data_IF_691332266551
#
_entry.id   IF_691332266551
#
_cell.length_a   1.000
_cell.length_b   1.000
_cell.length_c   1.000
_cell.angle_alpha   90.00
_cell.angle_beta   90.00
_cell.angle_gamma   90.00
#
_symmetry.space_group_name_H-M   'P 1'
#
loop_
_entity.id
_entity.type
_entity.pdbx_description
1 polymer ?
#
# COMPACT_ATOMS: atom_id res chain seq x y z
N UNK A 1 -17.64 -7.15 -7.60
CA UNK A 1 -16.49 -7.22 -6.88
C UNK A 1 -15.64 -5.65 -6.98
N UNK A 2 -15.43 -5.29 -5.32
CA UNK A 2 -14.81 -3.96 -5.69
C UNK A 2 -13.39 -3.71 -6.38
N UNK A 3 -13.50 -2.49 -7.06
CA UNK A 3 -12.19 -1.58 -8.25
C UNK A 3 -12.09 -1.07 -7.60
N UNK A 4 -10.68 -0.61 -7.33
CA UNK A 4 -10.14 0.88 -7.55
C UNK A 4 -9.13 1.24 -8.43
N UNK A 5 -8.54 2.36 -8.98
CA UNK A 5 -7.64 3.14 -9.37
C UNK A 5 -6.96 3.52 -8.21
N UNK A 6 -5.33 3.67 -8.30
CA UNK A 6 -4.43 3.27 -7.50
C UNK A 6 -2.97 3.83 -7.32
N UNK A 7 -2.94 5.26 -7.53
CA UNK A 7 -1.42 5.43 -7.44
C UNK A 7 -0.49 5.55 -6.21
N UNK A 8 0.34 5.23 -5.99
CA UNK A 8 1.42 5.41 -5.00
C UNK A 8 3.08 6.19 -5.01
N UNK A 9 3.09 7.30 -4.28
CA UNK A 9 4.55 7.69 -4.78
C UNK A 9 5.41 8.37 -3.50
N UNK A 10 6.54 8.04 -3.46
CA UNK A 10 7.28 8.50 -2.40
C UNK A 10 7.53 10.01 -2.08
N UNK A 11 7.25 10.22 -0.69
CA UNK A 11 7.03 11.74 -0.25
C UNK A 11 8.50 12.02 0.99
N UNK A 12 8.55 13.74 0.99
CA UNK A 12 9.69 13.96 1.78
C UNK A 12 9.24 14.22 3.21
N UNK A 13 7.46 14.67 2.83
CA UNK A 13 6.94 15.34 3.79
C UNK A 13 5.87 15.34 4.15
N UNK A 14 5.26 14.45 5.41
CA UNK A 14 3.91 14.06 5.50
C UNK A 14 3.36 15.29 5.87
N UNK A 15 3.57 15.74 7.00
CA UNK A 15 3.14 17.02 7.84
C UNK A 15 2.75 18.15 6.93
N UNK A 16 3.34 18.64 5.41
CA UNK A 16 2.51 19.35 4.36
C UNK A 16 1.96 18.38 3.87
N UNK A 17 2.13 17.38 3.12
CA UNK A 17 0.66 16.31 2.72
C UNK A 17 -0.30 15.97 3.55
N UNK A 18 -0.10 16.25 4.74
CA UNK A 18 -1.62 16.21 6.09
C UNK A 18 -2.00 17.26 6.04
N UNK A 19 -1.22 18.70 6.42
CA UNK A 19 -1.96 19.69 6.21
C UNK A 19 -3.31 20.27 4.80
N UNK A 20 -2.63 20.28 3.46
CA UNK A 20 -2.83 20.16 2.18
C UNK A 20 -4.20 19.44 2.32
N UNK A 21 -3.86 18.09 2.53
CA UNK A 21 -5.18 17.06 2.25
C UNK A 21 -6.04 17.59 3.50
N UNK A 22 -6.24 17.71 4.78
CA UNK A 22 -7.03 18.07 5.49
C UNK A 22 -8.01 19.65 5.10
N UNK A 23 -7.14 20.32 4.15
CA UNK A 23 -7.90 21.56 3.75
C UNK A 23 -9.23 20.80 2.82
N UNK A 24 -9.32 19.94 2.57
CA UNK A 24 -9.89 19.17 1.03
C UNK A 24 -10.98 18.27 1.53
N UNK A 25 -10.16 16.97 2.27
CA UNK A 25 -10.88 16.14 3.03
C UNK A 25 -12.00 15.84 3.30
N UNK A 26 -13.45 15.24 3.01
CA UNK A 26 -14.53 15.32 3.56
C UNK A 26 -14.28 14.15 5.23
N UNK A 27 -13.75 13.71 5.36
CA UNK A 27 -13.66 12.96 6.46
C UNK A 27 -11.68 12.87 6.74
N UNK A 28 -11.19 12.49 8.09
CA UNK A 28 -9.90 12.04 8.66
C UNK A 28 -9.15 13.25 9.37
N UNK A 29 -7.85 13.47 10.01
CA UNK A 29 -7.20 12.23 9.59
C UNK A 29 -7.89 10.89 10.41
N UNK A 30 -7.49 9.53 9.62
CA UNK A 30 -7.90 8.37 11.11
C UNK A 30 -6.47 7.65 11.15
N UNK A 31 -5.99 7.54 12.25
CA UNK A 31 -4.74 6.71 12.43
C UNK A 31 -4.79 5.19 12.34
N UNK A 32 -4.05 4.44 12.09
CA UNK A 32 -4.40 2.87 11.43
C UNK A 32 -2.79 2.52 11.64
N UNK A 33 -2.61 1.44 12.30
CA UNK A 33 -1.53 0.90 12.69
C UNK A 33 -1.38 -0.66 12.00
N UNK A 34 -0.85 -0.74 10.60
CA UNK A 34 -0.89 -1.97 9.89
C UNK A 34 0.34 -2.64 9.92
N UNK A 35 0.34 -3.92 10.14
CA UNK A 35 0.88 -5.23 10.40
C UNK A 35 0.92 -6.42 9.40
N UNK A 36 1.35 -6.33 7.82
CA UNK A 36 0.62 -6.35 6.59
C UNK A 36 1.72 -8.05 6.52
N UNK A 37 1.25 -9.04 6.53
CA UNK A 37 1.93 -10.10 6.06
C UNK A 37 1.23 -10.69 4.67
N UNK A 38 2.25 -11.04 3.79
CA UNK A 38 2.27 -11.22 2.91
C UNK A 38 2.70 -12.51 2.44
N UNK A 39 1.89 -13.76 1.60
CA UNK A 39 2.30 -14.92 1.31
C UNK A 39 2.21 -14.97 -0.04
N UNK A 40 2.59 -16.27 -0.47
CA UNK A 40 2.54 -17.10 -1.73
C UNK A 40 1.36 -17.31 -2.43
N UNK A 41 0.94 -16.57 -3.48
CA UNK A 41 -0.59 -17.10 -4.37
C UNK A 41 -0.06 -16.57 -5.70
N UNK A 42 0.13 -17.68 -6.39
CA UNK A 42 0.51 -17.92 -7.69
C UNK A 42 -0.86 -16.87 -8.64
N UNK A 43 -1.78 -16.65 -8.57
CA UNK A 43 -2.80 -16.45 -9.01
C UNK A 43 -3.14 -14.79 -8.52
N UNK A 44 -2.34 -14.33 -8.06
CA UNK A 44 -2.38 -12.59 -7.63
C UNK A 44 -1.64 -12.34 -5.86
N UNK A 45 -2.07 -11.74 -5.00
CA UNK A 45 -1.76 -11.21 -4.06
C UNK A 45 -2.43 -11.76 -2.78
N UNK A 46 -2.03 -12.46 -1.64
CA UNK A 46 -2.68 -12.72 -0.64
C UNK A 46 -1.91 -12.07 0.74
N UNK A 47 -2.45 -11.56 1.41
CA UNK A 47 -2.20 -10.69 2.61
C UNK A 47 -2.93 -10.58 3.79
N UNK A 48 -2.65 -11.29 4.73
CA UNK A 48 -3.15 -10.73 6.33
C UNK A 48 -2.79 -9.12 6.67
N UNK A 49 -3.70 -8.98 7.28
CA UNK A 49 -3.70 -7.14 7.71
C UNK A 49 -3.96 -7.45 9.15
N UNK A 50 -2.78 -7.22 9.71
CA UNK A 50 -3.29 -7.08 11.31
C UNK A 50 -3.60 -6.00 11.81
N UNK A 51 -4.15 -5.54 12.67
CA UNK A 51 -4.49 -4.22 13.51
C UNK A 51 -4.13 -4.20 14.62
N UNK A 52 -3.75 -2.90 15.43
CA UNK A 52 -3.50 -2.95 17.25
C UNK A 52 -4.70 -3.70 18.22
N UNK A 53 -5.91 -3.66 17.66
CA UNK A 53 -7.00 -3.69 18.39
C UNK A 53 -6.76 -5.60 18.64
N UNK A 54 -6.46 -6.64 17.79
CA UNK A 54 -6.12 -7.59 17.44
C UNK A 54 -7.82 -8.17 16.75
N UNK A 55 -8.27 -7.10 16.04
CA UNK A 55 -8.50 -7.85 14.51
C UNK A 55 -7.76 -7.53 13.22
N UNK A 56 -8.37 -8.56 12.10
CA UNK A 56 -7.31 -8.52 11.11
C UNK A 56 -8.12 -8.63 9.70
N UNK A 57 -7.82 -8.53 8.64
CA UNK A 57 -8.68 -8.70 7.43
C UNK A 57 -7.38 -9.41 6.39
N UNK A 58 -8.37 -10.81 5.91
CA UNK A 58 -7.58 -11.49 4.82
C UNK A 58 -7.96 -10.75 3.55
N UNK A 59 -7.06 -10.39 2.40
CA UNK A 59 -7.04 -9.76 1.26
C UNK A 59 -6.34 -10.20 0.06
N UNK A 60 -7.31 -10.96 -0.79
CA UNK A 60 -7.13 -11.35 -1.97
C UNK A 60 -7.32 -9.73 -2.83
N UNK A 61 -6.37 -9.44 -3.77
CA UNK A 61 -6.50 -8.68 -4.77
C UNK A 61 -4.60 -8.79 -6.14
N UNK A 62 -5.60 -8.67 -7.11
CA UNK A 62 -4.64 -8.22 -8.40
C UNK A 62 -4.38 -6.84 -8.71
N UNK A 63 -3.03 -6.49 -9.61
CA UNK A 63 -3.35 -5.24 -10.35
C UNK A 63 -1.67 -5.54 -11.06
N UNK A 64 -1.73 -5.11 -12.02
CA UNK A 64 -0.63 -4.93 -12.91
C UNK A 64 0.45 -4.18 -12.15
N UNK A 65 1.82 -4.56 -12.12
CA UNK A 65 3.17 -3.74 -11.96
C UNK A 65 3.59 -2.51 -12.42
N UNK A 66 2.88 -1.37 -12.34
CA UNK A 66 2.94 -0.63 -13.53
C UNK A 66 2.61 0.83 -12.80
N UNK A 67 3.85 1.84 -12.96
CA UNK A 67 3.51 3.17 -12.76
C UNK A 67 2.27 4.17 -13.31
N UNK A 68 2.22 4.77 -12.25
CA UNK A 68 1.11 5.47 -12.33
C UNK A 68 -0.40 4.90 -12.06
N UNK A 69 -1.88 5.91 -12.54
CA UNK A 69 -3.18 5.15 -12.01
C UNK A 69 -3.28 3.75 -12.69
N UNK A 70 -3.40 2.81 -11.64
CA UNK A 70 -3.49 1.12 -12.04
C UNK A 70 -5.05 0.86 -11.17
N UNK A 71 -5.66 -0.04 -12.43
CA UNK A 71 -7.00 -1.04 -11.78
C UNK A 71 -6.37 -1.88 -10.92
N UNK A 72 -6.93 -2.40 -9.76
CA UNK A 72 -7.38 -3.52 -8.83
C UNK A 72 -8.34 -3.80 -8.76
N UNK A 73 -8.26 -4.70 -8.38
CA UNK A 73 -9.75 -6.18 -8.18
C UNK A 73 -9.18 -6.92 -6.84
N UNK A 74 -10.14 -6.49 -5.63
CA UNK A 74 -9.87 -7.02 -4.28
C UNK A 74 -10.75 -7.88 -4.10
N UNK A 75 -10.65 -9.06 -3.06
CA UNK A 75 -11.71 -9.48 -2.01
C UNK A 75 -11.33 -9.50 -0.77
N UNK A 76 -12.39 -9.13 0.56
CA UNK A 76 -11.40 -8.65 1.56
C UNK A 76 -12.27 -9.51 2.82
N UNK A 77 -12.04 -10.28 3.71
CA UNK A 77 -12.91 -10.57 4.30
C UNK A 77 -11.88 -10.52 5.85
N UNK A 78 -12.73 -10.01 6.68
CA UNK A 78 -12.27 -9.66 8.36
C UNK A 78 -12.66 -11.30 8.85
N UNK A 79 -11.41 -11.05 9.96
CA UNK A 79 -10.89 -11.76 10.79
C UNK A 79 -10.70 -11.53 12.02
N UNK A 80 -11.50 -12.30 13.03
CA UNK A 80 -10.53 -12.01 14.77
C UNK A 80 -9.69 -12.87 15.24
N UNK A 81 -8.81 -13.76 14.41
CA UNK A 81 -8.40 -14.17 14.88
C UNK A 81 -6.76 -14.43 13.83
N UNK A 82 -5.98 -12.95 13.98
CA UNK A 82 -5.50 -12.56 12.77
C UNK A 82 -4.04 -13.62 13.30
N UNK A 83 -3.73 -13.83 14.38
CA UNK A 83 -1.77 -14.61 14.98
C UNK A 83 -2.44 -15.63 14.14
N UNK A 84 -3.60 -16.31 14.53
CA UNK A 84 -3.58 -18.31 14.02
C UNK A 84 -3.89 -18.39 12.74
N UNK A 85 -4.45 -17.23 12.05
CA UNK A 85 -4.63 -17.25 10.84
C UNK A 85 -3.12 -17.23 10.09
N UNK A 86 -2.25 -16.13 10.34
CA UNK A 86 -0.79 -16.16 9.43
C UNK A 86 -0.37 -17.42 10.11
N UNK A 87 -0.50 -18.11 11.07
CA UNK A 87 0.41 -19.27 10.92
C UNK A 87 -0.18 -20.36 10.14
N UNK A 88 -1.29 -20.60 10.51
CA UNK A 88 -1.89 -21.47 9.32
C UNK A 88 -1.86 -21.48 7.85
N UNK A 89 -1.95 -20.20 7.22
CA UNK A 89 -1.32 -19.32 6.19
C UNK A 89 0.46 -19.43 5.89
N UNK A 90 1.22 -19.47 6.99
CA UNK A 90 2.58 -19.57 6.47
C UNK A 90 2.86 -20.68 6.55
N UNK A 91 2.21 -22.22 6.73
CA UNK A 91 2.02 -23.24 7.15
C UNK A 91 2.27 -23.98 5.66
N UNK A 92 0.79 -23.37 5.37
CA UNK A 92 -0.20 -23.34 3.60
C UNK A 92 1.04 -23.03 2.85
N UNK A 93 1.60 -21.69 2.69
CA UNK A 93 1.77 -21.33 1.51
C UNK A 93 3.29 -20.88 1.51
N UNK A 94 3.93 -20.42 2.48
CA UNK A 94 5.10 -19.98 3.12
C UNK A 94 4.84 -18.13 3.11
N UNK A 95 5.79 -17.59 3.66
CA UNK A 95 5.46 -16.19 3.73
C UNK A 95 6.44 -15.53 2.99
N UNK A 96 5.92 -14.56 1.88
CA UNK A 96 6.94 -13.77 1.23
C UNK A 96 7.17 -12.78 1.90
N UNK A 97 6.94 -11.83 2.70
CA UNK A 97 7.50 -10.75 3.69
C UNK A 97 6.46 -10.30 4.27
N UNK A 98 6.78 -8.80 5.82
CA UNK A 98 6.36 -8.09 6.08
C UNK A 98 6.15 -7.10 5.67
N UNK A 99 5.48 -5.82 5.77
CA UNK A 99 4.88 -4.89 5.92
C UNK A 99 4.44 -3.89 7.14
N UNK A 100 5.54 -3.20 7.73
CA UNK A 100 4.70 -2.92 9.34
C UNK A 100 4.31 -1.19 9.11
N UNK A 101 3.61 -0.48 8.93
CA UNK A 101 3.49 0.85 8.82
C UNK A 101 2.28 1.74 9.79
N UNK A 102 2.61 3.00 9.86
CA UNK A 102 1.16 4.10 10.47
C UNK A 102 0.92 4.23 9.29
N UNK A 103 -0.05 4.39 9.24
CA UNK A 103 -0.94 5.40 7.90
C UNK A 103 -1.81 6.46 8.48
N UNK A 104 -1.89 7.35 8.32
CA UNK A 104 -3.27 8.50 8.25
C UNK A 104 -3.97 8.16 7.12
N UNK A 105 -5.33 8.13 7.41
CA UNK A 105 -6.52 7.75 6.24
C UNK A 105 -7.15 9.12 6.24
N UNK A 106 -7.47 9.70 5.03
CA UNK A 106 -8.47 10.70 5.15
C UNK A 106 -9.33 10.24 3.54
N UNK A 107 -10.50 10.80 3.72
CA UNK A 107 -11.18 10.73 2.21
C UNK A 107 -12.10 11.64 1.75
N UNK A 108 -11.69 11.82 0.68
CA UNK A 108 -11.98 13.29 -0.24
C UNK A 108 -13.02 12.49 -1.50
N UNK A 109 -14.14 12.72 -1.15
CA UNK A 109 -15.52 12.17 -1.99
C UNK A 109 -14.86 10.39 -1.67
N UNK A 110 -15.04 9.88 -3.06
CA UNK A 110 -14.79 8.10 -2.94
C UNK A 110 -13.25 7.76 -3.18
N UNK A 111 -12.25 8.69 -3.21
CA UNK A 111 -10.92 8.54 -2.89
C UNK A 111 -10.47 8.44 -1.88
N UNK A 112 -9.50 7.41 -1.29
CA UNK A 112 -9.36 7.10 -0.07
C UNK A 112 -7.59 7.80 -0.08
N UNK A 113 -6.89 8.74 0.99
CA UNK A 113 -5.77 9.16 0.39
C UNK A 113 -5.08 8.55 1.81
N UNK A 114 -3.97 7.63 1.78
CA UNK A 114 -3.24 7.05 2.44
C UNK A 114 -2.05 8.18 2.59
N UNK A 115 -1.36 8.70 3.83
CA UNK A 115 0.03 8.76 4.07
C UNK A 115 0.79 7.61 5.18
N UNK A 116 1.35 6.93 4.46
CA UNK A 116 2.17 5.83 4.66
C UNK A 116 3.61 6.59 5.36
N UNK A 117 3.93 6.41 6.80
CA UNK A 117 5.37 5.92 6.81
C UNK A 117 5.32 4.41 7.26
N UNK A 118 6.13 3.59 6.53
CA UNK A 118 6.96 2.17 5.96
C UNK A 118 7.89 1.99 6.88
N UNK A 119 7.53 0.93 7.72
CA UNK A 119 9.03 0.81 8.86
C UNK A 119 9.72 0.45 8.08
N UNK A 120 11.55 1.04 7.67
CA UNK A 120 12.38 0.85 6.73
C UNK A 120 12.06 1.58 5.32
N UNK A 121 11.22 1.44 4.74
CA UNK A 121 10.99 2.38 3.61
C UNK A 121 10.73 3.97 3.84
N UNK A 122 10.51 4.27 4.89
CA UNK A 122 10.16 6.07 5.18
C UNK A 122 8.85 6.33 4.44
N UNK A 123 8.65 7.72 4.00
CA UNK A 123 7.06 7.83 4.24
C UNK A 123 6.80 8.07 2.52
N UNK A 124 5.18 7.72 2.16
CA UNK A 124 4.65 7.23 0.84
C UNK A 124 3.29 8.20 1.50
N UNK A 125 2.87 8.44 -0.37
CA UNK A 125 1.30 8.94 -0.52
C UNK A 125 0.73 7.38 -1.33
N UNK A 126 -0.56 7.26 -0.90
CA UNK A 126 -1.24 6.49 -1.61
C UNK A 126 -2.24 6.92 -2.02
N UNK A 127 -3.27 6.73 -3.14
CA UNK A 127 -4.66 7.56 -3.55
C UNK A 127 -5.18 6.31 -3.97
N UNK A 128 -6.31 5.47 -3.44
CA UNK A 128 -7.14 5.02 -3.89
C UNK A 128 -8.57 5.13 -4.27
N UNK A 129 -8.89 5.53 -5.60
CA UNK A 129 -9.87 5.73 -6.51
C UNK A 129 -10.46 4.93 -6.43
N UNK A 130 -12.18 5.07 -5.64
CA UNK A 130 -12.83 3.73 -5.75
C UNK A 130 -13.66 4.12 -7.24
N UNK A 131 -13.94 3.22 -7.90
CA UNK A 131 -14.65 2.93 -9.13
C UNK A 131 -15.63 2.47 -8.69
N UNK A 132 -17.01 3.59 -9.81
CA UNK A 132 -18.56 2.63 -9.09
C UNK A 132 -18.86 1.60 -10.37
N UNK A 133 -19.97 0.73 -10.13
CA UNK A 133 -19.92 -0.30 -10.84
C UNK A 133 -20.29 0.44 -12.44
N UNK A 134 -20.42 1.55 -12.98
CA UNK A 134 -20.78 2.52 -13.99
C UNK A 134 -19.59 2.86 -14.38
N UNK A 135 -18.42 3.01 -13.94
CA UNK A 135 -17.69 3.74 -14.04
C UNK A 135 -16.02 2.88 -15.16
N UNK A 136 -15.77 3.49 -15.76
CA UNK A 136 -14.11 3.07 -16.27
C UNK A 136 -13.37 3.55 -15.60
N UNK A 137 -11.87 2.82 -15.75
CA UNK A 137 -10.24 2.91 -15.43
C UNK A 137 -10.38 4.35 -15.28
N UNK A 138 -10.31 5.04 -16.27
CA UNK A 138 -10.45 6.30 -17.51
C UNK A 138 -10.95 7.74 -16.33
N UNK A 139 -12.02 7.18 -15.54
CA UNK A 139 -12.80 8.18 -14.47
C UNK A 139 -11.73 8.16 -13.02
N UNK A 140 -11.24 6.84 -12.86
CA UNK A 140 -10.86 6.80 -11.92
C UNK A 140 -9.06 7.52 -11.84
N UNK A 141 -8.51 7.52 -13.23
CA UNK A 141 -7.27 8.22 -13.54
C UNK A 141 -7.34 9.99 -13.88
N UNK A 142 -8.51 10.06 -14.12
CA UNK A 142 -8.46 11.47 -13.94
C UNK A 142 -8.66 12.10 -12.52
N UNK A 143 -9.45 11.71 -12.11
CA UNK A 143 -9.79 11.87 -10.64
C UNK A 143 -7.86 11.78 -9.73
N UNK A 144 -7.42 10.80 -9.91
CA UNK A 144 -6.04 10.59 -9.16
C UNK A 144 -5.02 11.61 -9.93
N UNK A 145 -5.33 12.14 -10.69
CA UNK A 145 -4.27 12.94 -11.63
C UNK A 145 -4.57 14.21 -10.92
N UNK A 146 -6.05 14.55 -10.96
CA UNK A 146 -6.43 15.72 -10.38
C UNK A 146 -5.93 16.35 -8.59
N UNK A 147 -5.56 14.88 -8.43
CA UNK A 147 -5.42 15.04 -6.75
C UNK A 147 -4.00 15.07 -6.43
N UNK A 148 -3.27 14.62 -7.74
CA UNK A 148 -1.79 14.56 -7.73
C UNK A 148 -1.44 16.35 -7.79
N UNK A 149 -1.69 16.69 -8.85
CA UNK A 149 -1.39 18.32 -9.15
C UNK A 149 -1.80 18.88 -7.46
N UNK A 150 -3.48 18.43 -6.76
CA UNK A 150 -3.52 19.31 -5.81
C UNK A 150 -2.46 18.86 -4.60
N UNK A 151 -1.80 17.90 -4.87
CA UNK A 151 -0.95 17.21 -3.67
C UNK A 151 0.38 17.68 -3.98
N UNK A 152 0.93 18.40 -5.20
CA UNK A 152 1.99 18.87 -5.64
C UNK A 152 2.85 17.53 -5.87
N UNK A 153 2.16 16.79 -6.40
CA UNK A 153 3.23 15.07 -6.40
C UNK A 153 3.87 14.58 -7.97
N UNK A 154 4.53 15.04 -8.62
CA UNK A 154 5.42 14.91 -9.54
C UNK A 154 5.35 12.75 -10.11
N UNK A 155 5.09 12.96 -11.48
CA UNK A 155 5.35 11.48 -11.64
C UNK A 155 6.67 10.63 -11.33
N UNK A 156 8.14 11.72 -11.49
CA UNK A 156 9.09 10.93 -11.16
C UNK A 156 9.03 10.44 -9.63
N UNK A 157 7.97 10.96 -8.67
CA UNK A 157 7.67 10.60 -7.53
C UNK A 157 6.87 9.43 -7.30
N UNK A 158 6.90 8.43 -8.75
CA UNK A 158 5.63 7.47 -8.70
C UNK A 158 5.80 6.14 -8.52
N UNK A 159 5.89 4.99 -7.85
CA UNK A 159 6.15 3.73 -7.65
C UNK A 159 5.11 2.76 -7.87
N UNK A 160 6.00 2.18 -8.87
CA UNK A 160 5.04 0.99 -9.80
C UNK A 160 5.15 -0.45 -8.51
N UNK A 161 5.60 -0.85 -7.66
CA UNK A 161 5.81 -1.74 -6.64
C UNK A 161 4.97 -1.83 -5.50
N UNK A 162 4.59 -3.61 -5.20
CA UNK A 162 4.30 -3.05 -3.77
C UNK A 162 5.46 -3.00 -2.83
N UNK A 163 4.85 -2.19 -1.43
CA UNK A 163 5.88 -2.07 -0.44
C UNK A 163 7.03 -3.18 0.00
N UNK A 164 6.41 -4.31 -0.44
CA UNK A 164 6.49 -5.88 -0.10
C UNK A 164 7.73 -6.26 -1.02
N UNK A 165 7.75 -5.85 -2.12
CA UNK A 165 8.46 -5.80 -3.07
C UNK A 165 9.64 -4.71 -3.39
N UNK A 166 9.66 -3.43 -2.27
CA UNK A 166 10.66 -2.76 -2.13
C UNK A 166 11.50 -2.90 -0.96
N UNK A 167 11.17 -3.79 -0.27
CA UNK A 167 11.80 -4.55 1.35
C UNK A 167 12.49 -5.42 0.50
N UNK A 168 12.11 -6.48 -0.30
CA UNK A 168 12.69 -7.57 -0.73
C UNK A 168 13.78 -6.80 -1.57
N UNK A 169 13.84 -6.11 -2.56
CA UNK A 169 14.78 -5.14 -3.13
C UNK A 169 15.60 -4.81 -2.48
N UNK A 170 15.59 -3.87 -1.07
CA UNK A 170 16.33 -3.47 -0.29
C UNK A 170 17.27 -4.83 0.89
N UNK A 171 16.57 -5.38 0.63
CA UNK A 171 17.32 -6.59 1.70
C UNK A 171 18.29 -7.55 0.65
N UNK A 172 17.88 -7.96 -0.66
CA UNK A 172 18.87 -8.28 -1.29
C UNK A 172 20.18 -7.39 -2.21
N UNK A 173 19.72 -5.85 -2.25
CA UNK A 173 20.94 -5.29 -2.52
C UNK A 173 21.82 -4.89 -1.11
N UNK A 174 21.50 -5.01 0.34
CA UNK A 174 22.43 -4.74 1.63
C UNK A 174 22.86 -6.15 1.72
N UNK A 175 22.56 -7.25 1.01
CA UNK A 175 23.23 -8.38 1.39
C UNK A 175 24.37 -8.38 0.08
N UNK A 176 24.09 -8.09 -0.82
CA UNK A 176 25.21 -8.10 -2.57
C UNK A 176 26.43 -6.65 -1.80
N UNK A 177 26.15 -5.53 -1.10
CA UNK A 177 26.90 -4.93 -0.48
C UNK A 177 27.92 -5.62 0.50
N UNK A 178 27.15 -5.91 1.20
CA UNK A 178 28.33 -6.74 2.70
C UNK A 178 29.06 -8.06 1.85
N UNK A 179 28.29 -8.96 0.94
CA UNK A 179 29.67 -9.72 0.53
C UNK A 179 30.33 -9.62 -0.70
N UNK A 180 30.21 -7.97 -1.19
CA UNK A 180 30.90 -7.32 -1.88
C UNK A 180 32.79 -7.47 -0.60
N UNK A 181 31.98 -6.39 0.13
CA UNK A 181 33.04 -6.07 1.41
C UNK A 181 33.79 -7.18 1.85
N UNK A 182 33.14 -8.25 2.11
CA UNK A 182 33.60 -9.33 2.97
C UNK A 182 34.56 -10.42 1.73
N UNK A 183 34.81 -10.28 0.55
CA UNK A 183 35.76 -10.34 -0.25
C UNK A 183 37.16 -10.04 -0.50
N UNK A 184 37.10 -8.46 -0.13
CA UNK A 184 38.72 -7.78 -0.30
C UNK A 184 38.95 -7.67 0.96
N UNK A 185 39.24 -8.94 2.15
CA UNK A 185 39.74 -9.12 2.92
C UNK A 185 40.64 -10.65 3.25
#
# INVERSE_FOLDING_TARGET
>A
MARNVEIKARVQDLARLAAVTASFADTGPVDIFQDDTFFACPSGRLKLRAFSDGTGELIFYRRPDQAGPKESFYVRTPTSEPDGLREALNLAYGTVGRVVKHRVLYIAGRTRIHLDEVRGLGAFLELEVVLRDDEGRDDGTREAAQLMERLAIDAAQLVEVAYVDLLKQRSELRSAEQCSLSRQI
#
